data_IF_499706642617
#
_entry.id   IF_499706642617
#
_cell.length_a   1.000
_cell.length_b   1.000
_cell.length_c   1.000
_cell.angle_alpha   90.00
_cell.angle_beta   90.00
_cell.angle_gamma   90.00
#
_symmetry.space_group_name_H-M   'P 1'
#
loop_
_entity.id
_entity.type
_entity.pdbx_description
1 polymer ?
#
# COMPACT_ATOMS: atom_id res chain seq x y z
N UNK A 1 1.21 -4.58 43.01
CA UNK A 1 2.37 -5.49 41.82
C UNK A 1 3.27 -4.26 42.08
N UNK A 2 4.55 -4.72 42.09
CA UNK A 2 5.61 -3.91 42.09
C UNK A 2 6.29 -3.59 40.69
N UNK A 3 6.31 -2.33 40.14
CA UNK A 3 6.73 -1.73 38.69
C UNK A 3 8.52 -2.09 38.26
N UNK A 4 8.80 -2.36 37.49
CA UNK A 4 10.27 -3.24 36.79
C UNK A 4 10.80 -1.84 35.88
N UNK A 5 10.09 -0.79 35.91
CA UNK A 5 10.75 0.56 35.14
C UNK A 5 11.29 1.30 35.22
N UNK A 6 12.02 1.29 36.61
CA UNK A 6 12.92 2.77 36.91
C UNK A 6 14.54 2.55 36.76
N UNK A 7 14.99 1.43 35.72
CA UNK A 7 16.65 1.37 36.64
C UNK A 7 16.95 1.26 34.95
N UNK A 8 16.66 1.20 33.87
CA UNK A 8 17.22 1.43 32.30
C UNK A 8 18.13 2.67 32.07
N UNK A 9 17.72 3.89 32.69
CA UNK A 9 17.78 5.40 32.11
C UNK A 9 19.62 5.53 32.55
N UNK A 10 19.44 5.08 33.87
CA UNK A 10 21.74 5.39 34.13
C UNK A 10 22.93 4.21 33.37
N UNK A 11 21.95 2.94 32.89
CA UNK A 11 22.64 1.95 32.33
C UNK A 11 23.17 2.64 30.88
N UNK A 12 22.09 3.44 29.85
CA UNK A 12 21.85 4.04 28.66
C UNK A 12 23.07 5.07 28.90
N UNK A 13 23.04 5.79 30.06
CA UNK A 13 23.77 6.63 30.37
C UNK A 13 25.35 6.71 29.98
N UNK A 14 25.56 5.71 30.99
CA UNK A 14 26.87 5.29 31.26
C UNK A 14 27.52 4.50 30.15
N UNK A 15 26.77 3.74 29.41
CA UNK A 15 27.36 3.41 28.11
C UNK A 15 27.89 3.95 26.77
N UNK A 16 26.78 5.40 26.98
CA UNK A 16 26.85 6.30 26.35
C UNK A 16 28.20 6.93 25.86
N UNK A 17 28.98 7.29 27.90
CA UNK A 17 29.74 7.96 28.02
C UNK A 17 30.85 6.95 27.82
N UNK A 18 30.85 5.68 27.86
CA UNK A 18 32.27 4.91 27.77
C UNK A 18 32.56 4.75 26.08
N UNK A 19 31.12 5.03 25.60
CA UNK A 19 31.58 4.98 24.28
C UNK A 19 32.32 6.47 23.30
N UNK A 20 31.71 7.32 24.05
CA UNK A 20 32.13 8.74 23.51
C UNK A 20 33.82 8.97 24.22
N UNK A 21 33.93 8.28 25.22
CA UNK A 21 35.41 8.40 25.69
C UNK A 21 36.48 7.35 24.74
N UNK A 22 36.33 6.72 24.42
CA UNK A 22 36.58 5.54 22.95
C UNK A 22 36.65 6.10 21.79
N UNK A 23 35.83 7.05 21.53
CA UNK A 23 36.00 8.13 20.43
C UNK A 23 36.79 8.79 20.43
N UNK A 24 36.80 9.58 21.33
CA UNK A 24 37.76 11.19 21.68
C UNK A 24 39.46 10.40 21.42
N UNK A 25 40.08 9.46 21.69
CA UNK A 25 40.81 9.03 21.40
C UNK A 25 41.78 8.07 20.10
N UNK A 26 40.59 8.12 19.08
CA UNK A 26 40.72 7.89 18.20
C UNK A 26 41.79 9.68 17.12
N UNK A 27 43.28 8.72 16.91
CA UNK A 27 44.02 9.87 16.41
C UNK A 27 43.68 10.25 15.02
N UNK A 28 43.21 11.83 14.86
CA UNK A 28 43.00 12.42 13.47
C UNK A 28 43.30 12.46 12.30
N UNK A 29 44.76 12.11 12.67
CA UNK A 29 45.59 11.86 11.41
C UNK A 29 45.55 10.41 11.03
N UNK A 30 44.73 9.51 11.80
CA UNK A 30 44.61 7.76 11.38
C UNK A 30 43.82 8.04 9.77
N UNK A 31 42.64 8.55 10.11
CA UNK A 31 41.59 8.97 9.46
C UNK A 31 41.84 9.09 7.75
N UNK A 32 42.64 10.83 7.58
CA UNK A 32 43.11 11.67 7.03
C UNK A 32 43.95 10.95 5.66
N UNK A 33 45.08 9.91 6.33
CA UNK A 33 45.74 9.24 5.54
C UNK A 33 45.25 8.25 4.40
N UNK A 34 43.72 7.47 4.93
CA UNK A 34 42.95 6.39 4.33
C UNK A 34 41.80 7.26 3.33
N UNK A 35 41.65 7.78 3.53
CA UNK A 35 40.76 8.96 2.35
C UNK A 35 41.49 9.37 1.31
N UNK A 36 42.80 9.77 1.56
CA UNK A 36 43.75 9.72 0.37
C UNK A 36 43.54 9.01 -0.55
N UNK A 37 44.03 7.48 0.01
CA UNK A 37 44.33 6.32 -0.41
C UNK A 37 42.85 5.74 -1.10
N UNK A 38 41.74 6.02 -0.54
CA UNK A 38 40.56 5.37 -1.17
C UNK A 38 40.16 6.30 -2.52
N UNK A 39 40.47 8.01 -2.14
CA UNK A 39 40.51 9.24 -3.63
C UNK A 39 41.69 8.35 -4.91
N UNK A 40 42.40 8.33 -4.40
CA UNK A 40 43.51 8.05 -5.08
C UNK A 40 43.13 6.32 -6.12
N UNK A 41 42.61 5.58 -5.17
CA UNK A 41 42.18 4.41 -5.70
C UNK A 41 40.77 4.36 -6.25
N UNK A 42 40.01 5.49 -5.76
CA UNK A 42 38.79 5.88 -7.23
C UNK A 42 39.36 6.28 -8.22
N UNK A 43 39.95 7.25 -8.33
CA UNK A 43 40.24 8.16 -9.78
C UNK A 43 42.06 6.89 -10.36
N UNK A 44 41.96 6.12 -9.69
CA UNK A 44 42.83 5.27 -10.90
C UNK A 44 41.85 4.09 -11.15
N UNK A 45 40.73 4.08 -10.81
CA UNK A 45 39.87 2.96 -11.19
C UNK A 45 39.33 3.40 -12.60
N UNK A 46 38.57 4.96 -12.39
CA UNK A 46 38.70 5.44 -13.45
C UNK A 46 39.05 5.63 -14.24
N UNK A 47 40.37 5.51 -14.60
CA UNK A 47 41.41 5.60 -15.66
C UNK A 47 41.50 4.13 -16.06
N UNK A 48 40.88 3.27 -15.91
CA UNK A 48 41.42 1.38 -16.01
C UNK A 48 40.29 1.19 -16.58
N UNK A 49 39.04 1.79 -17.00
CA UNK A 49 37.83 2.08 -18.00
C UNK A 49 36.83 0.77 -16.97
N UNK A 50 37.19 0.65 -15.72
CA UNK A 50 36.25 -0.52 -14.72
C UNK A 50 35.59 0.31 -14.59
N UNK A 51 34.21 0.63 -15.06
CA UNK A 51 32.56 0.92 -14.69
C UNK A 51 32.13 -0.83 -14.01
N UNK A 52 31.72 -0.99 -13.07
CA UNK A 52 31.44 -2.51 -12.78
C UNK A 52 30.43 -1.58 -13.51
N UNK A 53 29.53 -2.47 -14.41
CA UNK A 53 27.90 -2.05 -15.45
C UNK A 53 27.04 -2.34 -13.92
N UNK A 54 26.64 -1.75 -13.67
CA UNK A 54 25.14 -1.51 -13.27
C UNK A 54 24.26 -1.66 -14.20
N UNK A 55 23.97 -3.24 -14.26
CA UNK A 55 23.14 -3.76 -15.04
C UNK A 55 22.28 -3.16 -14.64
N UNK A 56 21.48 -2.24 -15.08
CA UNK A 56 20.30 -1.30 -15.22
C UNK A 56 19.26 -2.80 -16.72
N UNK A 57 18.91 -3.69 -15.84
CA UNK A 57 17.86 -4.49 -16.84
C UNK A 57 17.46 -3.18 -18.23
N UNK A 58 17.42 -4.16 -19.32
CA UNK A 58 16.92 -2.86 -20.26
C UNK A 58 15.29 -3.23 -19.83
N UNK A 59 14.60 -1.52 -20.08
CA UNK A 59 13.26 -1.66 -19.95
C UNK A 59 12.51 -2.39 -20.74
N UNK A 60 12.75 -3.84 -21.19
CA UNK A 60 11.67 -4.39 -21.96
C UNK A 60 10.64 -5.17 -20.88
N UNK A 61 11.11 -5.67 -19.27
CA UNK A 61 10.60 -6.54 -18.88
C UNK A 61 9.12 -5.72 -17.65
N UNK A 62 9.15 -3.90 -17.61
CA UNK A 62 8.35 -3.47 -17.55
C UNK A 62 7.19 -3.14 -18.33
N UNK A 63 7.71 -3.17 -19.57
CA UNK A 63 6.31 -2.61 -20.81
C UNK A 63 5.67 -3.80 -21.29
N UNK A 64 6.80 -5.00 -20.69
CA UNK A 64 5.85 -6.54 -21.28
C UNK A 64 5.06 -7.16 -19.91
N UNK A 65 5.30 -6.75 -19.20
CA UNK A 65 4.49 -7.04 -17.53
C UNK A 65 3.53 -6.17 -17.78
N UNK A 66 3.50 -5.40 -17.73
CA UNK A 66 2.44 -3.75 -18.06
C UNK A 66 1.26 -4.28 -18.94
N UNK A 67 2.30 -4.92 -20.42
CA UNK A 67 1.18 -5.10 -21.13
C UNK A 67 0.41 -6.65 -21.12
N UNK A 68 1.20 -7.53 -20.69
CA UNK A 68 0.23 -8.21 -19.77
C UNK A 68 -0.89 -8.49 -18.72
N UNK A 69 -0.39 -7.30 -17.67
CA UNK A 69 -1.01 -6.94 -17.04
C UNK A 69 -2.40 -6.52 -17.78
N UNK A 70 -2.39 -5.37 -17.88
CA UNK A 70 -3.62 -5.14 -19.03
C UNK A 70 -4.19 -6.07 -19.86
N UNK A 71 -3.93 -6.91 -20.68
CA UNK A 71 -4.55 -7.77 -21.26
C UNK A 71 -5.08 -9.02 -20.14
N UNK A 72 -4.70 -9.39 -19.19
CA UNK A 72 -5.05 -9.92 -18.25
C UNK A 72 -6.39 -8.88 -17.92
N UNK A 73 -6.42 -7.83 -16.93
CA UNK A 73 -7.04 -7.12 -17.21
C UNK A 73 -8.17 -7.42 -17.74
N UNK A 74 -8.22 -7.13 -18.96
CA UNK A 74 -9.52 -6.80 -20.62
C UNK A 74 -9.78 -8.33 -20.66
N UNK A 75 -9.19 -9.50 -20.28
CA UNK A 75 -9.68 -10.77 -20.23
C UNK A 75 -10.70 -10.59 -19.10
N UNK A 76 -10.15 -10.80 -17.70
CA UNK A 76 -10.85 -10.49 -16.18
C UNK A 76 -12.27 -9.46 -16.52
N UNK A 77 -12.45 -8.79 -17.25
CA UNK A 77 -13.34 -7.68 -17.45
C UNK A 77 -14.13 -8.06 -18.32
N UNK A 78 -13.96 -8.85 -19.44
CA UNK A 78 -15.05 -9.68 -20.10
C UNK A 78 -15.67 -10.40 -19.84
N UNK A 79 -15.43 -11.31 -18.36
CA UNK A 79 -15.80 -11.98 -17.84
C UNK A 79 -17.35 -11.52 -17.15
N UNK A 80 -17.63 -9.90 -17.03
CA UNK A 80 -18.75 -9.49 -16.01
C UNK A 80 -19.84 -9.43 -17.24
N UNK A 81 -21.09 -9.54 -16.81
CA UNK A 81 -22.03 -9.79 -17.54
C UNK A 81 -22.14 -7.73 -17.63
N UNK A 82 -21.81 -6.52 -16.92
CA UNK A 82 -21.53 -5.63 -17.05
C UNK A 82 -20.40 -5.26 -16.76
N UNK A 83 -19.89 -4.15 -17.24
CA UNK A 83 -19.00 -2.97 -16.44
C UNK A 83 -19.20 -2.46 -15.15
N UNK A 84 -17.74 -2.96 -14.15
CA UNK A 84 -17.52 -2.28 -13.28
C UNK A 84 -17.56 -1.06 -12.73
N UNK A 85 -18.33 -0.79 -11.89
CA UNK A 85 -18.33 0.63 -11.20
C UNK A 85 -17.47 0.77 -10.10
N UNK A 86 -16.95 1.94 -9.93
CA UNK A 86 -15.88 2.54 -8.34
C UNK A 86 -17.23 2.18 -7.33
N UNK A 87 -16.56 2.22 -5.94
CA UNK A 87 -17.35 2.11 -4.20
C UNK A 87 -17.79 3.07 -4.34
N UNK A 88 -17.05 4.81 -5.19
CA UNK A 88 -17.55 6.19 -4.52
C UNK A 88 -16.37 6.75 -5.92
N UNK A 89 -17.21 7.69 -6.21
CA UNK A 89 -16.03 9.01 -7.02
C UNK A 89 -14.86 9.96 -5.75
N UNK A 90 -14.46 8.63 -5.33
CA UNK A 90 -13.38 9.89 -4.86
C UNK A 90 -11.59 9.29 -6.03
N UNK A 91 -10.61 9.81 -5.07
CA UNK A 91 -8.85 10.08 -5.74
C UNK A 91 -8.15 8.70 -5.04
N UNK A 92 -7.65 8.04 -6.30
CA UNK A 92 -6.42 7.20 -6.22
C UNK A 92 -5.16 7.88 -5.05
N UNK A 93 -5.54 6.92 -3.41
CA UNK A 93 -4.48 7.51 -2.83
C UNK A 93 -3.03 6.13 -2.90
N UNK A 94 -3.67 5.00 -2.49
CA UNK A 94 -2.47 3.66 -3.05
C UNK A 94 -2.69 2.79 -3.94
N UNK A 95 -1.70 2.63 -4.84
CA UNK A 95 -2.16 1.34 -5.55
C UNK A 95 -1.63 -0.16 -4.82
N UNK A 96 -2.10 -0.86 -5.55
CA UNK A 96 -1.69 -2.16 -5.25
C UNK A 96 -0.49 -2.86 -6.10
N UNK A 97 -0.07 -3.64 -4.90
CA UNK A 97 1.65 -4.15 -4.80
C UNK A 97 1.57 -5.56 -4.33
N UNK A 98 2.88 -5.92 -3.91
CA UNK A 98 2.84 -7.22 -2.61
C UNK A 98 2.76 -7.30 -1.12
N UNK A 99 2.84 -5.62 -1.15
CA UNK A 99 1.92 -5.49 0.52
C UNK A 99 0.72 -4.61 0.44
N UNK A 100 0.32 -4.46 -0.37
CA UNK A 100 -0.62 -3.69 -0.43
C UNK A 100 -1.32 -4.56 -1.40
N UNK A 101 -2.53 -5.51 -0.77
CA UNK A 101 -3.08 -5.85 -1.71
C UNK A 101 -4.83 -5.78 -2.15
N UNK A 102 -4.82 -4.17 -2.37
CA UNK A 102 -6.00 -3.78 -2.79
C UNK A 102 -5.48 -2.36 -3.71
N UNK A 103 -6.51 -1.81 -3.62
CA UNK A 103 -6.56 0.34 -3.97
C UNK A 103 -7.20 0.71 -3.01
N UNK A 104 -6.43 1.90 -2.33
CA UNK A 104 -7.16 2.92 -1.33
C UNK A 104 -7.76 4.41 -2.20
N UNK A 105 -8.61 3.96 -1.85
CA UNK A 105 -9.27 5.01 -2.53
C UNK A 105 -10.16 6.35 -1.44
N UNK A 106 -9.28 7.35 -1.77
CA UNK A 106 -9.75 8.77 -0.66
C UNK A 106 -10.98 9.47 -1.33
N UNK A 107 -11.69 9.19 0.22
CA UNK A 107 -12.84 10.27 -0.28
C UNK A 107 -13.06 10.84 1.53
N UNK A 108 -13.91 11.69 2.09
CA UNK A 108 -14.43 11.87 2.83
C UNK A 108 -15.11 10.95 3.76
N UNK A 109 -14.75 10.86 4.93
CA UNK A 109 -15.75 10.43 5.83
C UNK A 109 -17.19 10.29 6.60
N UNK A 110 -17.58 8.83 6.15
CA UNK A 110 -18.89 9.46 6.03
C UNK A 110 -19.81 8.95 4.56
N UNK A 111 -19.03 8.83 3.64
CA UNK A 111 -19.30 9.13 1.91
C UNK A 111 -19.61 7.51 2.03
N UNK A 112 -20.79 7.01 1.05
CA UNK A 112 -21.13 6.14 1.01
C UNK A 112 -20.68 4.78 0.34
N UNK A 113 -20.26 3.77 0.55
CA UNK A 113 -19.65 2.86 -0.14
C UNK A 113 -20.73 1.44 -0.77
N UNK A 114 -20.43 1.46 -2.08
CA UNK A 114 -21.16 0.34 -3.41
C UNK A 114 -20.61 -0.35 -3.17
N UNK A 115 -21.17 -1.49 -4.04
CA UNK A 115 -20.53 -2.84 -4.48
C UNK A 115 -20.12 -2.41 -5.72
N UNK A 116 -19.32 -2.68 -6.51
CA UNK A 116 -18.24 -2.66 -7.69
C UNK A 116 -19.44 -3.71 -8.60
N UNK A 117 -20.33 -4.02 -8.24
CA UNK A 117 -20.56 -5.08 -9.27
C UNK A 117 -21.91 -6.10 -8.16
N UNK A 118 -22.81 -6.09 -8.72
CA UNK A 118 -24.07 -6.91 -8.01
C UNK A 118 -23.20 -8.03 -7.44
N UNK A 119 -23.92 -8.77 -6.54
CA UNK A 119 -23.47 -9.83 -5.57
C UNK A 119 -24.30 -10.19 -4.04
N UNK A 120 -23.64 -10.86 -3.64
CA UNK A 120 -23.90 -11.37 -2.07
C UNK A 120 -23.21 -11.49 -0.94
N UNK A 121 -23.35 -11.00 0.15
CA UNK A 121 -22.25 -10.58 1.24
C UNK A 121 -22.17 -11.76 1.85
N UNK A 122 -21.42 -12.25 1.93
CA UNK A 122 -20.62 -13.38 2.22
C UNK A 122 -19.70 -13.03 3.78
N UNK A 123 -19.41 -11.93 3.78
CA UNK A 123 -18.80 -12.33 5.10
C UNK A 123 -19.45 -10.25 5.21
N UNK A 124 -19.26 -10.14 6.69
CA UNK A 124 -18.99 -9.01 7.55
C UNK A 124 -18.61 -8.79 8.58
N UNK A 125 -17.21 -7.96 8.94
CA UNK A 125 -16.67 -7.74 10.31
C UNK A 125 -16.72 -6.91 10.79
N UNK A 126 -16.24 -6.24 12.36
CA UNK A 126 -16.14 -5.54 12.68
C UNK A 126 -15.22 -5.87 14.05
N UNK A 127 -13.68 -5.59 13.85
CA UNK A 127 -12.48 -5.34 14.40
C UNK A 127 -12.23 -3.78 14.34
N UNK A 128 -11.39 -3.93 15.51
CA UNK A 128 -10.77 -2.44 15.77
C UNK A 128 -8.94 -2.60 14.94
N UNK A 129 -8.65 -4.05 14.56
CA UNK A 129 -7.26 -3.90 14.12
C UNK A 129 -7.54 -4.28 12.79
N UNK A 130 -6.52 -4.17 11.62
CA UNK A 130 -6.00 -4.49 10.32
C UNK A 130 -7.00 -3.99 9.68
N UNK A 131 -7.88 -4.55 8.57
CA UNK A 131 -8.90 -4.33 7.76
C UNK A 131 -10.15 -3.27 8.78
N UNK A 132 -10.18 -3.38 10.16
CA UNK A 132 -11.23 -2.49 10.97
C UNK A 132 -12.89 -3.73 11.08
N UNK A 133 -13.51 -2.42 10.39
CA UNK A 133 -14.73 -2.83 10.29
C UNK A 133 -14.69 -3.12 8.49
N UNK A 134 -15.18 -4.18 7.99
CA UNK A 134 -15.56 -4.36 6.50
C UNK A 134 -16.78 -5.44 6.12
N UNK A 135 -16.98 -5.66 4.52
CA UNK A 135 -17.86 -6.21 4.25
C UNK A 135 -16.95 -6.88 2.78
N UNK A 136 -17.20 -8.29 2.46
CA UNK A 136 -16.91 -9.13 1.85
C UNK A 136 -18.25 -9.53 0.64
N UNK A 137 -18.48 -9.26 -0.27
CA UNK A 137 -19.07 -9.27 -1.41
C UNK A 137 -18.64 -10.46 -2.68
N UNK A 138 -19.32 -11.78 -2.39
CA UNK A 138 -18.89 -13.06 -3.89
C UNK A 138 -19.92 -12.28 -5.00
N UNK A 139 -19.30 -12.52 -5.71
CA UNK A 139 -19.96 -11.92 -7.67
C UNK A 139 -19.86 -13.47 -7.85
N UNK A 140 -20.10 -13.08 -9.00
CA UNK A 140 -20.22 -14.32 -10.74
C UNK A 140 -19.04 -14.98 -10.72
N UNK A 141 -18.45 -15.78 -11.25
CA UNK A 141 -17.40 -16.56 -11.95
C UNK A 141 -16.28 -16.49 -10.88
N UNK A 142 -16.69 -16.60 -9.40
CA UNK A 142 -15.28 -17.29 -8.28
C UNK A 142 -14.80 -15.75 -8.05
N UNK A 143 -15.29 -14.50 -8.53
CA UNK A 143 -14.68 -13.33 -8.02
C UNK A 143 -15.49 -12.89 -6.41
N UNK A 144 -14.35 -12.09 -6.02
CA UNK A 144 -14.89 -11.15 -4.72
C UNK A 144 -14.15 -9.88 -4.66
N UNK A 145 -15.14 -9.09 -3.60
CA UNK A 145 -14.70 -7.79 -3.78
C UNK A 145 -14.63 -7.67 -2.01
N UNK A 146 -13.88 -6.86 -1.50
CA UNK A 146 -13.77 -6.65 0.20
C UNK A 146 -13.59 -4.73 0.12
N UNK A 147 -13.88 -4.34 1.09
CA UNK A 147 -14.38 -3.29 1.54
C UNK A 147 -14.21 -2.68 2.95
N UNK A 148 -13.17 -2.37 3.26
CA UNK A 148 -12.22 -2.12 4.47
C UNK A 148 -13.03 -0.74 4.88
N UNK A 149 -12.07 -0.22 6.51
CA UNK A 149 -11.91 0.24 6.99
C UNK A 149 -13.44 1.34 7.22
N UNK A 150 -14.57 0.59 7.03
CA UNK A 150 -15.79 0.95 7.31
C UNK A 150 -16.11 1.91 8.26
N UNK A 151 -16.76 3.01 8.43
CA UNK A 151 -17.24 3.85 9.91
C UNK A 151 -18.44 3.07 10.05
N UNK A 152 -19.71 2.74 9.34
CA UNK A 152 -21.03 1.81 9.61
C UNK A 152 -20.65 0.82 8.55
N UNK A 153 -21.74 -0.17 8.78
CA UNK A 153 -22.40 -1.24 7.61
C UNK A 153 -23.98 -0.87 7.84
N UNK A 154 -24.25 -1.52 7.01
CA UNK A 154 -25.66 -1.10 6.36
C UNK A 154 -26.11 -2.39 6.24
N UNK A 155 -25.21 -3.63 5.36
CA UNK A 155 -25.80 -4.81 5.18
C UNK A 155 -25.24 -5.92 6.11
N UNK A 156 -25.87 -6.93 5.98
CA UNK A 156 -25.87 -8.39 6.97
C UNK A 156 -25.34 -9.13 5.76
N UNK A 157 -24.44 -10.14 6.06
CA UNK A 157 -24.20 -11.55 5.33
C UNK A 157 -25.48 -12.55 5.22
N UNK A 158 -25.69 -12.71 3.86
CA UNK A 158 -26.96 -13.54 3.01
C UNK A 158 -27.66 -12.10 2.18
N UNK A 159 -27.50 -10.77 2.53
CA UNK A 159 -27.99 -9.93 1.68
C UNK A 159 -27.41 -9.84 0.17
N UNK A 160 -28.48 -10.09 -0.99
CA UNK A 160 -28.21 -9.58 -1.93
C UNK A 160 -27.76 -8.48 -2.38
N UNK A 161 -26.83 -7.64 -2.87
CA UNK A 161 -26.88 -6.28 -3.18
C UNK A 161 -26.64 -5.91 -4.86
N UNK A 162 -27.05 -4.73 -5.34
CA UNK A 162 -26.85 -4.32 -6.39
C UNK A 162 -25.47 -3.25 -6.46
N UNK A 163 -25.26 -2.32 -7.67
CA UNK A 163 -24.65 -1.33 -7.11
C UNK A 163 -24.89 0.10 -6.76
N UNK A 164 -26.71 0.29 -6.91
CA UNK A 164 -27.14 1.08 -6.30
C UNK A 164 -27.33 0.95 -4.52
N UNK A 165 -26.97 -0.78 -3.86
CA UNK A 165 -27.37 -0.89 -2.81
C UNK A 165 -25.68 -0.34 -1.87
N UNK A 166 -26.83 0.76 -0.96
CA UNK A 166 -25.41 0.99 0.09
C UNK A 166 -24.76 -0.18 1.28
N UNK A 167 -23.76 -0.31 1.35
CA UNK A 167 -23.21 -1.59 1.67
C UNK A 167 -22.10 -0.79 3.59
N UNK A 168 -22.29 0.34 3.03
CA UNK A 168 -21.69 1.40 4.75
C UNK A 168 -21.46 2.76 3.80
N UNK A 169 -20.20 3.51 5.01
CA UNK A 169 -20.01 4.39 4.89
C UNK A 169 -18.55 4.12 5.22
N UNK A 170 -17.98 5.08 4.35
CA UNK A 170 -16.11 5.18 4.67
C UNK A 170 -15.96 5.75 6.32
N UNK A 171 -14.99 5.30 7.18
CA UNK A 171 -14.63 5.15 8.47
C UNK A 171 -13.13 5.48 8.19
N UNK A 172 -12.98 5.35 9.28
CA UNK A 172 -11.53 5.39 10.13
C UNK A 172 -11.05 3.83 10.93
N UNK A 173 -11.72 2.95 10.85
CA UNK A 173 -11.73 1.89 11.71
C UNK A 173 -10.27 0.61 11.11
N UNK A 174 -9.72 0.03 12.04
CA UNK A 174 -8.11 -0.42 11.61
C UNK A 174 -7.04 0.46 11.75
N UNK A 175 -6.55 -0.23 10.71
CA UNK A 175 -5.23 0.44 10.54
C UNK A 175 -5.24 1.24 9.42
N UNK A 176 -5.77 2.70 9.24
CA UNK A 176 -5.78 3.59 8.58
C UNK A 176 -4.99 5.12 9.02
N UNK A 177 -4.28 5.77 7.74
CA UNK A 177 -3.14 7.09 7.78
C UNK A 177 -4.98 7.97 7.49
N UNK A 178 -6.20 8.10 7.41
CA UNK A 178 -7.06 8.95 6.49
C UNK A 178 -8.54 8.69 6.52
N UNK A 179 -9.09 8.79 5.75
CA UNK A 179 -10.61 8.92 5.16
C UNK A 179 -10.12 7.89 3.82
N UNK A 180 -10.93 6.75 3.59
CA UNK A 180 -10.62 5.94 2.36
C UNK A 180 -11.31 4.55 2.33
N UNK A 181 -11.80 4.14 1.20
CA UNK A 181 -12.07 2.90 1.11
C UNK A 181 -10.81 1.69 0.47
N UNK A 182 -10.41 0.92 1.33
CA UNK A 182 -9.72 -0.09 0.32
C UNK A 182 -10.26 -1.15 0.16
N UNK A 183 -9.88 -1.55 -1.18
CA UNK A 183 -10.66 -2.08 -2.22
C UNK A 183 -9.74 -3.19 -2.50
N UNK A 184 -10.02 -4.51 -1.71
CA UNK A 184 -9.59 -5.79 -2.02
C UNK A 184 -10.05 -6.50 -3.53
N UNK A 185 -9.87 -7.23 -4.52
CA UNK A 185 -10.57 -7.77 -5.59
C UNK A 185 -9.67 -9.13 -5.67
N UNK A 186 -10.36 -10.31 -5.34
CA UNK A 186 -9.90 -11.64 -5.91
C UNK A 186 -10.37 -12.81 -6.74
N UNK A 187 -9.76 -13.27 -7.30
CA UNK A 187 -10.28 -13.96 -8.38
C UNK A 187 -9.99 -15.48 -8.05
N UNK A 188 -10.66 -16.92 -7.87
CA UNK A 188 -10.57 -17.91 -7.34
C UNK A 188 -9.62 -17.89 -6.07
N UNK A 189 -9.41 -16.89 -5.44
CA UNK A 189 -8.37 -16.83 -4.44
C UNK A 189 -7.22 -16.25 -4.13
N UNK A 190 -7.01 -15.71 -5.68
CA UNK A 190 -6.12 -14.81 -5.74
C UNK A 190 -6.01 -13.33 -5.90
N UNK A 191 -5.37 -12.80 -5.19
CA UNK A 191 -5.48 -11.03 -5.27
C UNK A 191 -5.20 -10.32 -6.62
N UNK A 192 -6.29 -9.78 -7.37
CA UNK A 192 -5.61 -8.96 -8.70
C UNK A 192 -5.81 -7.45 -8.53
N UNK A 193 -5.22 -7.07 -9.35
CA UNK A 193 -5.13 -5.53 -9.49
C UNK A 193 -6.32 -5.40 -9.71
N UNK A 194 -6.63 -4.58 -9.15
CA UNK A 194 -8.41 -3.66 -9.05
C UNK A 194 -8.24 -2.47 -10.29
N UNK A 195 -7.03 -2.25 -10.49
CA UNK A 195 -6.91 -0.84 -11.22
C UNK A 195 -6.76 -1.39 -12.73
N UNK A 196 -6.86 -2.45 -13.00
CA UNK A 196 -6.83 -3.36 -14.65
C UNK A 196 -8.21 -3.73 -14.91
N UNK A 197 -9.33 -3.44 -13.93
CA UNK A 197 -10.67 -4.18 -13.83
C UNK A 197 -11.86 -3.11 -13.85
N UNK A 198 -11.45 -1.52 -12.95
CA UNK A 198 -11.94 -0.66 -12.39
C UNK A 198 -12.10 0.62 -13.63
N UNK A 199 -12.81 1.32 -13.57
CA UNK A 199 -13.37 2.42 -14.48
C UNK A 199 -12.09 3.66 -13.87
N UNK A 200 -11.46 4.33 -14.72
CA UNK A 200 -10.58 5.03 -14.60
C UNK A 200 -10.50 6.37 -13.07
N UNK A 201 -9.21 5.78 -12.14
CA UNK A 201 -9.35 6.47 -10.64
C UNK A 201 -8.78 7.78 -10.70
N UNK A 202 -9.54 8.81 -10.63
CA UNK A 202 -8.75 10.28 -10.89
C UNK A 202 -7.17 10.36 -9.73
N UNK A 203 -6.71 10.64 -10.08
CA UNK A 203 -4.73 10.68 -8.86
C UNK A 203 -5.75 11.76 -8.42
N UNK A 204 -4.97 12.21 -6.76
CA UNK A 204 -5.27 13.27 -5.85
C UNK A 204 -5.07 14.60 -6.74
N UNK A 205 -6.12 15.32 -6.70
CA UNK A 205 -6.13 16.78 -7.38
C UNK A 205 -4.36 17.67 -6.57
N UNK A 206 -3.60 17.94 -7.97
CA UNK A 206 -1.96 18.87 -7.48
C UNK A 206 -3.15 20.05 -7.06
N UNK A 207 -3.21 20.23 -5.93
CA UNK A 207 -3.66 21.61 -4.87
C UNK A 207 -2.45 22.91 -5.84
N UNK A 208 -3.00 23.73 -6.87
CA UNK A 208 -2.43 24.40 -7.16
C UNK A 208 -1.70 25.25 -5.92
N UNK A 209 -0.52 25.73 -5.74
CA UNK A 209 0.01 26.27 -4.64
C UNK A 209 -0.60 27.77 -4.95
N UNK A 210 -1.56 28.40 -4.20
CA UNK A 210 -1.92 29.87 -4.45
C UNK A 210 -1.10 30.57 -4.26
N UNK A 211 -0.05 31.05 -5.29
CA UNK A 211 0.76 32.43 -4.79
C UNK A 211 0.32 33.86 -4.13
#
# INVERSE_FOLDING_TARGET
>A
MKNQNENLLPKIVSEREALNSKLSKIKPGFLKKFTKLAIILFFSLSLLGYYPALAVPPVRHSVAKASADEQRGEVIANKFSKPLILPHPGYLSTKFSSYHPGLDIAIGLGMPIHPIIDGEVIQVSRDFWGLGNFVEVSHENGFKSKYAHMGRIFVKVGDKVTEEKMLGEVGLTGNTSGPHTHLEITLNGNYVDPAGLLPEIPGMPIMASTK
#
